data_IF_124941898670
#
_entry.id   IF_124941898670
#
_cell.length_a   1.000
_cell.length_b   1.000
_cell.length_c   1.000
_cell.angle_alpha   90.00
_cell.angle_beta   90.00
_cell.angle_gamma   90.00
#
_symmetry.space_group_name_H-M   'P 1'
#
loop_
_entity.id
_entity.type
_entity.pdbx_description
1 polymer ?
#
# COMPACT_ATOMS: atom_id res chain seq x y z
N UNK A 1 -21.09 15.21 -14.44
CA UNK A 1 -20.74 15.25 -13.07
C UNK A 1 -19.16 16.15 -13.57
N UNK A 2 -17.89 17.08 -12.92
CA UNK A 2 -17.03 17.82 -12.84
C UNK A 2 -16.22 16.62 -12.29
N UNK A 3 -15.03 16.69 -13.14
CA UNK A 3 -14.38 15.61 -13.23
C UNK A 3 -13.14 15.70 -11.92
N UNK A 4 -13.07 17.09 -11.44
CA UNK A 4 -13.22 16.86 -9.77
C UNK A 4 -13.45 16.30 -8.82
N UNK A 5 -14.98 16.39 -8.69
CA UNK A 5 -15.22 15.42 -7.85
C UNK A 5 -15.34 14.01 -7.75
N UNK A 6 -15.07 13.78 -8.70
CA UNK A 6 -14.93 12.37 -9.36
C UNK A 6 -13.26 11.67 -9.08
N UNK A 7 -12.74 12.78 -9.09
CA UNK A 7 -11.04 12.41 -8.64
C UNK A 7 -10.92 12.54 -7.16
N UNK A 8 -11.34 13.55 -6.12
CA UNK A 8 -12.09 14.02 -4.71
C UNK A 8 -12.53 12.34 -4.37
N UNK A 9 -13.37 11.87 -4.96
CA UNK A 9 -13.96 10.97 -4.31
C UNK A 9 -13.32 9.83 -4.46
N UNK A 10 -12.30 9.35 -5.37
CA UNK A 10 -11.44 8.31 -5.60
C UNK A 10 -10.32 8.65 -4.31
N UNK A 11 -10.07 10.02 -4.64
CA UNK A 11 -8.67 10.16 -3.46
C UNK A 11 -9.45 9.49 -2.03
N UNK A 12 -10.73 10.24 -1.88
CA UNK A 12 -11.25 9.66 -0.61
C UNK A 12 -11.27 8.37 -0.18
N UNK A 13 -11.48 7.29 -1.02
CA UNK A 13 -11.22 5.69 -1.21
C UNK A 13 -10.25 5.42 -0.83
N UNK A 14 -9.07 6.28 -1.78
CA UNK A 14 -7.70 5.82 -1.55
C UNK A 14 -7.04 5.60 -0.02
N UNK A 15 -7.76 6.97 0.57
CA UNK A 15 -7.38 7.93 1.60
C UNK A 15 -8.14 6.77 2.96
N UNK A 16 -9.38 6.69 2.71
CA UNK A 16 -10.07 5.27 3.06
C UNK A 16 -8.78 3.96 3.68
N UNK A 17 -8.83 4.12 2.32
CA UNK A 17 -7.80 2.34 2.12
C UNK A 17 -6.33 2.22 3.04
N UNK A 18 -5.67 3.26 2.85
CA UNK A 18 -4.83 3.70 3.37
C UNK A 18 -4.37 3.60 5.41
N UNK A 19 -5.70 4.38 5.63
CA UNK A 19 -5.71 4.37 7.12
C UNK A 19 -6.44 3.27 7.52
N UNK A 20 -6.83 2.60 7.43
CA UNK A 20 -7.57 0.99 7.79
C UNK A 20 -6.03 0.44 7.55
N UNK A 21 -5.09 0.59 6.76
CA UNK A 21 -4.00 -0.33 6.81
C UNK A 21 -2.87 0.03 7.90
N UNK A 22 -3.12 1.65 7.83
CA UNK A 22 -2.25 2.47 8.99
C UNK A 22 -2.54 1.59 10.40
N UNK A 23 -3.88 1.96 10.84
CA UNK A 23 -4.53 0.86 11.83
C UNK A 23 -4.57 0.19 11.89
N UNK A 24 -4.63 -0.82 10.88
CA UNK A 24 -4.65 -2.64 11.38
C UNK A 24 -2.65 -2.99 11.17
N UNK A 25 -1.38 -2.05 10.71
CA UNK A 25 -0.27 -2.34 10.95
C UNK A 25 -0.26 -1.86 12.56
N UNK A 26 -0.68 -0.93 13.19
CA UNK A 26 -0.23 -0.17 14.49
C UNK A 26 -0.61 -0.88 15.47
N UNK A 27 -2.30 -1.74 15.13
CA UNK A 27 -2.86 -2.66 15.93
C UNK A 27 -2.08 -4.23 16.22
N UNK A 28 -1.77 -4.38 14.65
CA UNK A 28 -0.83 -6.19 15.09
C UNK A 28 0.19 -5.79 15.47
N UNK A 29 1.10 -4.67 15.45
CA UNK A 29 2.50 -4.51 16.18
C UNK A 29 2.53 -4.36 17.64
N UNK A 30 1.74 -3.99 18.43
CA UNK A 30 1.21 -3.99 19.36
C UNK A 30 0.63 -5.65 20.12
N UNK A 31 0.35 -6.24 18.95
CA UNK A 31 0.01 -7.61 19.40
C UNK A 31 1.14 -8.75 19.39
N UNK A 32 1.95 -8.42 18.18
CA UNK A 32 3.23 -9.08 17.54
C UNK A 32 4.27 -9.13 18.65
N UNK A 33 4.89 -10.48 19.46
CA UNK A 33 5.63 -11.05 20.31
C UNK A 33 7.14 -10.36 19.80
N UNK A 34 7.68 -10.78 18.77
CA UNK A 34 8.42 -11.33 17.93
C UNK A 34 9.13 -9.65 17.13
N UNK A 35 10.46 -9.11 17.91
CA UNK A 35 10.91 -7.66 17.91
C UNK A 35 11.03 -7.51 16.23
N UNK A 36 11.23 -8.30 15.44
CA UNK A 36 11.18 -8.06 13.96
C UNK A 36 10.44 -8.08 12.87
N UNK A 37 9.22 -9.07 13.40
CA UNK A 37 7.80 -8.58 12.71
C UNK A 37 7.78 -6.88 13.14
N UNK A 38 7.09 -7.11 14.60
CA UNK A 38 7.04 -5.63 15.13
C UNK A 38 7.48 -4.56 13.95
N UNK A 39 8.80 -4.64 14.08
CA UNK A 39 9.61 -3.69 13.36
C UNK A 39 8.92 -3.53 11.88
N UNK A 40 8.44 -4.55 11.21
CA UNK A 40 8.46 -4.55 10.03
C UNK A 40 6.85 -4.08 9.84
N UNK A 41 5.84 -4.30 11.02
CA UNK A 41 4.92 -3.64 10.53
C UNK A 41 4.51 -2.22 11.05
N UNK A 42 5.73 -1.55 11.71
CA UNK A 42 5.93 -0.15 12.11
C UNK A 42 6.48 0.31 11.26
N UNK A 43 7.28 -0.62 10.50
CA UNK A 43 7.42 0.47 9.32
C UNK A 43 6.44 0.57 7.97
N UNK A 44 5.79 -0.88 7.56
CA UNK A 44 4.42 -0.76 7.14
C UNK A 44 3.86 0.81 7.60
N UNK A 45 3.25 0.91 9.00
CA UNK A 45 2.54 1.91 8.83
C UNK A 45 3.12 3.20 8.72
N UNK A 46 4.45 3.35 9.01
CA UNK A 46 5.05 4.59 8.69
C UNK A 46 4.54 4.79 7.41
N UNK A 47 5.06 3.72 6.23
CA UNK A 47 4.61 3.71 4.59
C UNK A 47 3.18 4.47 4.51
N UNK A 48 1.86 3.61 5.28
CA UNK A 48 0.68 4.18 5.14
C UNK A 48 0.52 5.61 5.49
N UNK A 49 1.06 5.91 6.73
CA UNK A 49 1.19 7.30 6.88
C UNK A 49 1.98 8.24 5.83
N UNK A 50 2.69 8.06 5.39
CA UNK A 50 3.48 9.22 4.38
C UNK A 50 2.43 8.84 3.03
N UNK A 51 1.44 8.00 3.13
CA UNK A 51 0.54 8.27 1.76
C UNK A 51 -0.73 8.42 2.21
N UNK A 52 -0.74 8.23 3.26
CA UNK A 52 -2.26 9.44 3.86
C UNK A 52 -1.94 10.57 3.96
N UNK A 53 -0.84 11.43 4.38
CA UNK A 53 -0.11 12.77 3.87
C UNK A 53 -0.25 13.62 2.55
N UNK A 54 0.35 12.40 1.93
CA UNK A 54 0.32 12.67 0.29
C UNK A 54 -1.04 12.83 0.08
N UNK A 55 -2.22 11.64 -0.19
CA UNK A 55 -3.40 11.96 -0.47
C UNK A 55 -4.19 12.96 0.38
N UNK A 56 -3.99 13.74 1.38
CA UNK A 56 -4.49 14.50 2.08
C UNK A 56 -4.07 15.74 1.48
N UNK A 57 -2.74 15.81 1.52
CA UNK A 57 -2.55 17.06 0.55
C UNK A 57 -2.88 17.23 -1.02
N UNK A 58 -3.03 16.21 -1.95
CA UNK A 58 -3.51 16.56 -2.94
C UNK A 58 -5.33 16.67 -2.81
N UNK A 59 -5.59 16.21 -1.86
CA UNK A 59 -7.09 16.67 -1.58
C UNK A 59 -7.46 18.32 -1.61
N UNK A 60 -6.35 18.80 -0.69
CA UNK A 60 -5.92 20.28 -0.36
C UNK A 60 -5.79 20.87 -1.55
N UNK A 61 -4.82 20.51 -1.97
CA UNK A 61 -4.28 21.36 -3.55
C UNK A 61 -4.37 21.32 -4.83
N UNK A 62 -4.96 19.58 -4.88
CA UNK A 62 -5.40 19.17 -6.36
C UNK A 62 -4.04 18.38 -6.32
N UNK A 63 -4.23 17.85 -7.91
CA UNK A 63 -3.54 16.37 -7.86
C UNK A 63 -2.00 16.81 -8.82
N UNK A 64 -1.94 18.34 -9.46
CA UNK A 64 -1.22 18.39 -10.42
C UNK A 64 0.69 18.87 -9.70
N UNK A 65 0.53 19.15 -8.91
CA UNK A 65 1.80 19.60 -8.56
C UNK A 65 2.57 17.77 -7.91
N UNK A 66 1.68 17.34 -7.56
CA UNK A 66 2.47 15.85 -7.19
C UNK A 66 2.58 14.82 -8.28
N UNK A 67 1.84 15.56 -9.07
CA UNK A 67 2.04 13.97 -10.20
C UNK A 67 2.95 15.03 -11.35
N UNK A 68 3.34 16.08 -11.37
CA UNK A 68 4.82 16.53 -11.79
C UNK A 68 5.88 16.04 -10.92
N UNK A 69 6.22 15.14 -10.09
CA UNK A 69 6.87 14.92 -9.03
C UNK A 69 7.28 13.39 -9.22
N UNK A 70 6.05 12.94 -10.33
CA UNK A 70 5.76 11.54 -10.29
C UNK A 70 6.40 11.42 -12.18
N UNK A 71 6.78 11.94 -12.28
CA UNK A 71 7.48 11.57 -13.84
C UNK A 71 8.86 10.32 -13.78
N UNK A 72 8.98 10.83 -12.59
CA UNK A 72 10.66 9.55 -12.26
C UNK A 72 10.17 8.37 -11.79
N UNK A 73 8.98 7.74 -11.95
CA UNK A 73 8.66 6.61 -11.24
C UNK A 73 9.05 5.47 -11.86
N UNK A 74 10.40 5.27 -11.97
CA UNK A 74 10.87 3.81 -12.49
C UNK A 74 9.93 2.59 -12.60
N UNK A 75 10.03 1.86 -13.62
CA UNK A 75 8.89 0.40 -13.84
C UNK A 75 9.31 0.01 -12.71
N UNK A 76 8.92 -0.19 -11.78
CA UNK A 76 8.58 -1.23 -10.53
C UNK A 76 8.28 -2.28 -11.02
N UNK A 77 9.23 -3.41 -11.21
CA UNK A 77 8.84 -5.05 -11.20
C UNK A 77 7.18 -5.09 -10.62
N UNK A 78 6.92 -6.21 -11.68
CA UNK A 78 5.27 -6.53 -10.79
C UNK A 78 6.27 -7.56 -9.37
N UNK A 79 5.59 -7.10 -8.70
CA UNK A 79 5.54 -7.81 -6.79
C UNK A 79 5.12 -8.84 -6.77
N UNK A 80 5.81 -9.47 -6.32
CA UNK A 80 5.62 -11.19 -5.54
C UNK A 80 5.04 -11.51 -4.76
N UNK A 81 3.59 -11.86 -5.04
CA UNK A 81 2.47 -11.56 -4.51
C UNK A 81 2.46 -13.38 -3.84
N UNK A 82 3.15 -14.52 -3.72
CA UNK A 82 2.94 -15.37 -2.98
C UNK A 82 2.84 -15.36 -1.98
N UNK A 83 1.81 -16.25 -1.02
CA UNK A 83 2.23 -16.32 0.04
C UNK A 83 3.34 -16.94 0.86
N UNK A 84 3.94 -17.21 1.76
CA UNK A 84 5.34 -17.62 2.25
C UNK A 84 4.29 -18.86 2.89
N UNK A 85 5.23 -20.53 2.71
CA UNK A 85 5.05 -20.92 3.63
C UNK A 85 3.44 -21.84 3.78
N UNK A 86 2.40 -21.88 3.48
CA UNK A 86 1.35 -21.83 4.00
C UNK A 86 1.43 -23.09 5.17
N UNK A 87 1.92 -23.89 4.54
CA UNK A 87 1.56 -25.42 5.86
C UNK A 87 2.21 -24.78 7.40
N UNK A 88 3.12 -23.94 7.48
CA UNK A 88 4.36 -23.65 8.11
C UNK A 88 3.07 -22.43 8.99
N UNK A 89 2.59 -21.71 8.45
CA UNK A 89 1.99 -20.42 8.96
C UNK A 89 1.12 -20.62 9.66
N UNK A 90 0.51 -21.94 9.42
CA UNK A 90 -0.55 -22.81 10.67
C UNK A 90 -0.02 -22.71 12.05
N UNK A 91 1.28 -22.94 12.19
CA UNK A 91 2.25 -23.25 13.62
C UNK A 91 3.35 -22.33 13.59
N UNK A 92 3.32 -20.98 12.59
CA UNK A 92 4.87 -19.84 12.66
C UNK A 92 4.04 -18.82 12.95
N UNK A 93 3.83 -17.94 14.06
CA UNK A 93 3.20 -16.87 14.20
C UNK A 93 3.68 -15.67 13.64
N UNK A 94 4.81 -16.17 13.21
CA UNK A 94 5.97 -15.04 12.37
C UNK A 94 5.53 -15.22 11.13
N UNK A 95 5.29 -16.49 10.39
CA UNK A 95 5.33 -16.56 9.13
C UNK A 95 3.49 -16.12 8.61
N UNK A 96 2.66 -16.33 10.30
CA UNK A 96 1.25 -16.14 9.92
C UNK A 96 1.10 -14.45 10.02
N UNK A 97 1.89 -13.54 10.62
CA UNK A 97 1.96 -12.00 10.70
C UNK A 97 2.06 -11.91 9.10
N UNK A 98 3.33 -12.43 9.04
CA UNK A 98 3.85 -12.04 7.55
C UNK A 98 3.09 -12.33 6.28
N UNK A 99 2.08 -13.26 6.22
CA UNK A 99 1.34 -13.82 5.47
C UNK A 99 -0.21 -12.80 5.33
N UNK A 100 -0.38 -12.18 6.31
CA UNK A 100 -1.49 -11.31 6.70
C UNK A 100 -1.31 -10.06 6.14
N UNK A 101 0.09 -10.02 6.35
CA UNK A 101 0.83 -8.26 6.30
C UNK A 101 0.86 -8.30 4.61
N UNK A 102 1.11 -9.23 3.64
CA UNK A 102 0.87 -9.43 2.51
C UNK A 102 0.13 -9.16 2.02
N UNK A 103 -1.07 -10.00 2.43
CA UNK A 103 -2.49 -10.09 1.86
C UNK A 103 -2.97 -8.78 2.01
N UNK A 104 -2.96 -7.96 2.87
CA UNK A 104 -3.36 -6.53 2.85
C UNK A 104 -2.64 -5.44 1.80
N UNK A 105 -1.31 -5.20 1.49
CA UNK A 105 -0.86 -4.74 0.49
C UNK A 105 -1.31 -6.00 -0.63
N UNK A 106 -1.51 -6.94 -0.77
CA UNK A 106 -1.65 -7.16 -2.23
C UNK A 106 -3.30 -6.56 -2.62
N UNK A 107 -4.02 -6.50 -1.66
CA UNK A 107 -5.31 -6.68 -1.75
C UNK A 107 -5.25 -4.62 -2.42
N UNK A 108 -4.70 -3.84 -1.45
CA UNK A 108 -4.65 -2.65 -1.73
C UNK A 108 -3.39 -2.17 -3.10
N UNK A 109 -3.07 -2.78 -3.27
CA UNK A 109 -1.84 -2.92 -4.62
C UNK A 109 -3.04 -3.17 -5.89
N UNK A 110 -3.58 -4.53 -5.79
CA UNK A 110 -4.64 -5.04 -6.85
C UNK A 110 -5.71 -3.76 -7.29
N UNK A 111 -6.54 -3.35 -5.50
CA UNK A 111 -7.03 -2.12 -5.93
C UNK A 111 -6.82 -0.77 -6.86
N UNK A 112 -5.91 0.07 -6.40
CA UNK A 112 -5.04 0.62 -7.02
C UNK A 112 -5.06 0.52 -8.49
N UNK A 113 -4.16 -0.86 -8.98
CA UNK A 113 -4.38 -1.46 -10.36
C UNK A 113 -5.47 -1.28 -11.43
N UNK A 114 -6.33 -1.66 -10.38
CA UNK A 114 -7.88 -1.79 -11.07
C UNK A 114 -8.19 -0.39 -11.14
N UNK A 115 -8.30 0.66 -10.34
CA UNK A 115 -8.54 1.96 -10.60
C UNK A 115 -8.38 2.59 -11.37
N UNK A 116 -6.49 2.42 -11.83
CA UNK A 116 -5.61 2.60 -13.15
C UNK A 116 -6.27 2.31 -14.54
N UNK A 117 -6.45 1.25 -14.55
CA UNK A 117 -6.79 0.65 -15.42
C UNK A 117 -8.39 1.11 -16.16
N UNK A 118 -8.95 1.21 -15.02
CA UNK A 118 -10.94 1.66 -15.43
C UNK A 118 -10.72 3.17 -15.50
N UNK A 119 -9.71 3.82 -15.28
CA UNK A 119 -9.84 5.62 -15.52
C UNK A 119 -9.88 5.96 -16.62
N UNK A 120 -10.65 6.65 -17.25
CA UNK A 120 -10.74 7.21 -18.79
C UNK A 120 -9.38 8.26 -18.80
N UNK A 121 -8.91 8.86 -17.91
CA UNK A 121 -7.77 10.07 -17.30
C UNK A 121 -6.62 9.07 -17.54
N UNK A 122 -6.03 9.85 -18.17
CA UNK A 122 -3.94 9.26 -18.20
C UNK A 122 -3.29 9.84 -16.44
N UNK A 123 -3.72 11.25 -16.75
CA UNK A 123 -3.86 11.82 -14.96
C UNK A 123 -4.02 11.05 -14.41
N UNK A 124 -4.83 10.69 -13.71
CA UNK A 124 -5.98 9.98 -12.77
C UNK A 124 -5.41 8.38 -13.03
N UNK A 125 -5.25 7.94 -13.90
CA UNK A 125 -4.52 6.44 -14.40
C UNK A 125 -3.24 6.45 -13.72
N UNK A 126 -2.18 7.46 -14.41
CA UNK A 126 -1.07 7.54 -13.89
C UNK A 126 -0.55 7.95 -11.97
N UNK A 127 -1.99 8.36 -11.58
CA UNK A 127 -1.89 8.62 -10.49
C UNK A 127 -2.18 7.02 -8.89
N UNK A 128 -3.08 6.22 -9.53
CA UNK A 128 -3.46 5.20 -9.20
C UNK A 128 -2.28 4.08 -9.63
N UNK A 129 -1.70 4.27 -10.32
CA UNK A 129 -0.37 2.74 -10.52
C UNK A 129 1.23 3.32 -10.11
N UNK A 130 1.01 5.26 -9.09
CA UNK A 130 2.08 5.43 -8.59
C UNK A 130 1.52 4.81 -6.81
N UNK A 131 0.17 5.00 -6.59
CA UNK A 131 -0.11 4.54 -5.39
C UNK A 131 0.02 3.05 -5.50
N UNK A 132 -0.39 2.52 -6.43
CA UNK A 132 -0.27 0.63 -6.20
C UNK A 132 1.55 0.52 -6.36
N UNK A 133 2.33 1.49 -7.35
CA UNK A 133 3.74 1.07 -7.04
C UNK A 133 4.59 1.33 -5.17
N UNK A 134 3.74 2.27 -4.87
CA UNK A 134 3.90 2.20 -3.72
C UNK A 134 3.94 1.09 -2.66
N UNK A 135 2.82 0.26 -2.65
CA UNK A 135 2.06 -0.57 -2.60
C UNK A 135 3.01 -1.82 -2.78
N UNK A 136 3.50 -1.74 -4.27
CA UNK A 136 4.56 -2.74 -4.37
C UNK A 136 5.83 -2.75 -3.69
N UNK A 137 6.40 -1.79 -3.30
CA UNK A 137 7.32 -1.09 -2.38
C UNK A 137 6.97 -1.77 -0.94
N UNK A 138 5.94 -1.87 -0.34
CA UNK A 138 5.74 -2.33 0.64
C UNK A 138 6.06 -4.03 0.95
N UNK A 139 5.55 -4.53 -0.43
CA UNK A 139 5.46 -5.84 -0.44
C UNK A 139 6.70 -6.50 -0.81
N UNK A 140 7.80 -5.81 -1.28
CA UNK A 140 9.37 -6.17 -1.37
C UNK A 140 9.51 -5.90 -0.19
N UNK A 141 9.28 -4.77 0.69
CA UNK A 141 10.30 -5.41 2.34
C UNK A 141 9.39 -6.29 3.24
N UNK A 142 8.52 -6.67 2.60
CA UNK A 142 7.57 -7.86 3.60
C UNK A 142 8.42 -9.34 2.76
N UNK A 143 8.41 -9.40 1.47
CA UNK A 143 9.61 -10.31 1.06
C UNK A 143 10.94 -10.27 1.26
N UNK A 144 11.77 -9.06 1.51
CA UNK A 144 12.97 -9.15 2.22
C UNK A 144 12.93 -9.38 3.31
N UNK A 145 12.27 -9.17 4.55
CA UNK A 145 12.02 -9.51 5.53
C UNK A 145 11.90 -11.04 6.27
N UNK A 146 10.65 -11.21 5.24
CA UNK A 146 10.19 -12.66 5.90
C UNK A 146 10.80 -13.72 5.41
N UNK A 147 11.47 -13.84 4.04
CA UNK A 147 12.06 -14.39 3.57
C UNK A 147 13.41 -15.24 4.47
N UNK A 148 13.62 -14.64 5.58
CA UNK A 148 14.67 -14.77 6.06
C UNK A 148 14.02 -15.57 7.65
N UNK A 149 12.91 -15.90 7.43
CA UNK A 149 12.24 -16.75 9.11
C UNK A 149 11.78 -18.32 8.13
#
# INVERSE_FOLDING_TARGET
MSSQKTIDHMLRVALATALNHFDYYQRAADEVKTTRVKALLLVLAEAEEELIDRIEDMLATGIVEELESLESTDDIAEPNLTPFDPQRAETDPRLYVCNRALEQEVKGYNFFLSLAVRSKSEVVSRLFEYFATRKAGQIESIRRLCSTF
#
